data_IF_138746752751
#
_entry.id   IF_138746752751
#
_cell.length_a   1.000
_cell.length_b   1.000
_cell.length_c   1.000
_cell.angle_alpha   90.00
_cell.angle_beta   90.00
_cell.angle_gamma   90.00
#
_symmetry.space_group_name_H-M   'P 1'
#
loop_
_entity.id
_entity.type
_entity.pdbx_description
1 polymer ?
#
# COMPACT_ATOMS: atom_id res chain seq x y z
N UNK A 1 -11.95 6.14 6.35
CA UNK A 1 -10.50 7.04 6.35
C UNK A 1 -9.06 6.03 5.95
N UNK A 2 -8.32 7.06 5.78
CA UNK A 2 -6.95 5.65 5.50
C UNK A 2 -6.25 5.69 6.37
N UNK A 3 -5.44 4.60 6.93
CA UNK A 3 -4.86 4.24 7.73
C UNK A 3 -3.83 3.73 7.48
N UNK A 4 -2.20 4.20 7.51
CA UNK A 4 -1.12 3.81 7.09
C UNK A 4 -0.69 3.04 8.28
N UNK A 5 -0.20 1.71 7.98
CA UNK A 5 0.82 1.10 8.45
C UNK A 5 1.72 1.31 8.67
N UNK A 6 2.75 0.57 8.02
CA UNK A 6 4.09 0.33 7.77
C UNK A 6 4.74 1.45 7.03
N UNK A 7 6.06 2.20 6.88
CA UNK A 7 6.56 3.00 6.14
C UNK A 7 8.05 2.95 5.75
N UNK A 8 9.00 3.21 5.26
CA UNK A 8 10.39 3.48 5.68
C UNK A 8 10.57 4.23 6.75
N UNK A 9 11.43 2.99 7.68
CA UNK A 9 12.32 4.13 8.56
C UNK A 9 12.85 5.20 8.13
N UNK A 10 13.04 6.63 9.04
CA UNK A 10 12.98 7.66 9.12
C UNK A 10 14.55 8.33 8.40
N UNK A 11 16.00 7.15 7.82
CA UNK A 11 16.87 7.25 7.02
C UNK A 11 16.77 6.00 6.26
N UNK A 12 15.62 5.34 5.95
CA UNK A 12 15.87 4.09 5.15
C UNK A 12 16.13 2.92 6.02
N UNK A 13 16.65 1.36 4.86
CA UNK A 13 17.40 0.53 5.47
C UNK A 13 16.90 -0.37 5.79
N UNK A 14 17.55 -1.73 6.42
CA UNK A 14 16.90 -3.32 6.31
C UNK A 14 15.82 -2.90 7.02
N UNK A 15 14.57 -3.19 7.23
CA UNK A 15 13.60 -3.67 8.25
C UNK A 15 13.71 -5.66 8.03
N UNK A 16 13.29 -5.96 9.21
CA UNK A 16 13.63 -7.48 9.30
C UNK A 16 11.92 -8.42 9.00
N UNK A 17 11.02 -7.81 8.93
CA UNK A 17 10.12 -8.11 8.38
C UNK A 17 9.36 -8.05 6.72
N UNK A 18 9.88 -6.75 6.52
CA UNK A 18 9.98 -6.43 5.12
C UNK A 18 10.93 -5.88 4.19
N UNK A 19 10.79 -6.58 3.29
CA UNK A 19 12.18 -6.54 2.29
C UNK A 19 12.58 -5.32 1.69
N UNK A 20 10.99 -4.65 1.06
CA UNK A 20 11.19 -3.82 0.19
C UNK A 20 11.04 -2.09 1.10
N UNK A 21 10.87 -1.93 2.39
CA UNK A 21 10.65 -0.80 3.20
C UNK A 21 11.75 -0.08 3.45
N UNK A 22 12.66 -0.09 2.44
CA UNK A 22 14.23 0.23 2.34
C UNK A 22 14.58 1.78 2.55
N UNK A 23 13.74 2.24 1.10
CA UNK A 23 13.88 3.37 0.43
C UNK A 23 13.23 4.88 0.88
N UNK A 24 11.83 4.70 1.56
CA UNK A 24 11.13 5.40 1.49
C UNK A 24 9.85 5.29 0.45
N UNK A 25 9.77 4.38 -0.52
CA UNK A 25 8.94 4.07 -1.55
C UNK A 25 8.00 3.20 -1.87
N UNK A 26 8.09 3.14 -0.36
CA UNK A 26 6.98 1.77 0.22
C UNK A 26 6.20 2.95 0.65
N UNK A 27 4.85 2.25 0.99
CA UNK A 27 3.96 2.08 2.43
C UNK A 27 3.01 0.79 2.64
N UNK A 28 2.25 0.70 3.27
CA UNK A 28 1.22 -0.35 3.88
C UNK A 28 0.18 0.05 4.27
N UNK A 29 -0.98 0.21 3.69
CA UNK A 29 -2.33 0.20 4.30
C UNK A 29 -3.33 -0.47 5.14
N UNK A 30 -3.45 -0.43 6.27
CA UNK A 30 -3.86 -1.13 6.67
C UNK A 30 -5.74 -1.65 5.94
N UNK A 31 -6.24 -2.79 6.39
CA UNK A 31 -7.39 -3.61 5.98
C UNK A 31 -8.53 -2.40 7.06
N UNK A 32 -9.75 -1.85 5.31
CA UNK A 32 -10.48 -1.05 6.38
C UNK A 32 -11.81 -2.22 6.81
N UNK A 33 -12.66 -1.61 7.92
CA UNK A 33 -13.68 -2.35 8.17
C UNK A 33 -14.96 -1.20 8.03
N UNK A 34 -16.23 -2.28 7.86
CA UNK A 34 -16.91 -1.47 7.12
C UNK A 34 -17.62 -0.48 8.98
N UNK A 35 -17.23 -0.85 9.58
CA UNK A 35 -17.39 -0.17 11.09
C UNK A 35 -17.00 1.35 11.17
N UNK A 36 -15.94 1.41 9.61
CA UNK A 36 -15.22 2.26 9.56
C UNK A 36 -13.85 2.67 10.60
N UNK A 37 -13.54 1.52 11.12
CA UNK A 37 -12.49 1.49 11.78
C UNK A 37 -11.08 0.94 10.78
N UNK A 38 -10.04 0.83 10.82
CA UNK A 38 -8.90 -0.39 10.29
C UNK A 38 -7.99 -0.33 11.45
N UNK A 39 -8.42 -1.06 12.18
CA UNK A 39 -7.56 -1.63 13.61
C UNK A 39 -6.37 -2.89 12.65
N UNK A 40 -5.26 -2.59 13.32
CA UNK A 40 -4.03 -3.94 13.23
C UNK A 40 -4.60 -5.34 13.12
N UNK A 41 -4.29 -6.02 13.12
CA UNK A 41 -4.56 -7.94 12.13
C UNK A 41 -6.35 -8.00 11.86
N UNK A 42 -6.64 -6.85 11.10
CA UNK A 42 -7.94 -7.18 10.25
C UNK A 42 -6.89 -7.39 8.85
N UNK A 43 -7.69 -8.97 8.70
CA UNK A 43 -7.58 -9.69 7.07
C UNK A 43 -9.04 -9.35 6.17
N UNK A 44 -8.55 -9.94 4.51
CA UNK A 44 -9.13 -10.04 3.94
C UNK A 44 -10.49 -11.04 4.32
N UNK A 45 -10.29 -12.28 5.31
CA UNK A 45 -10.47 -13.06 5.79
C UNK A 45 -12.06 -12.42 7.33
N UNK A 46 -11.58 -11.21 7.87
CA UNK A 46 -12.72 -10.80 8.80
C UNK A 46 -14.38 -10.35 7.84
N UNK A 47 -15.30 -10.69 8.89
CA UNK A 47 -16.81 -10.12 8.66
C UNK A 47 -16.97 -9.10 7.85
N UNK A 48 -15.83 -8.10 8.76
CA UNK A 48 -15.85 -7.12 9.15
C UNK A 48 -15.28 -6.47 7.76
N UNK A 49 -14.77 -6.77 7.25
CA UNK A 49 -13.76 -6.26 6.27
C UNK A 49 -14.90 -5.54 5.22
N UNK A 50 -13.81 -4.77 4.95
CA UNK A 50 -14.85 -3.41 3.74
C UNK A 50 -14.19 -3.49 2.43
N UNK A 51 -14.58 -4.63 1.62
CA UNK A 51 -13.72 -4.44 -0.21
C UNK A 51 -14.14 -3.30 -0.63
N UNK A 52 -15.45 -2.81 -0.49
CA UNK A 52 -15.75 -1.80 -0.85
C UNK A 52 -14.93 -0.66 -0.64
N UNK A 53 -14.65 -0.05 0.18
CA UNK A 53 -13.77 0.92 0.69
C UNK A 53 -12.12 0.79 0.66
N UNK A 54 -11.60 -0.59 0.63
CA UNK A 54 -10.64 -1.32 -0.20
C UNK A 54 -10.20 -1.09 -1.22
N UNK A 55 -11.36 -1.22 -2.57
CA UNK A 55 -11.21 -1.13 -3.73
C UNK A 55 -10.98 0.53 -4.16
N UNK A 56 -11.53 1.46 -3.28
CA UNK A 56 -11.39 2.85 -3.52
C UNK A 56 -10.41 3.57 -3.12
N UNK A 57 -9.71 2.89 -2.51
CA UNK A 57 -8.62 3.44 -1.92
C UNK A 57 -7.55 2.56 -2.94
N UNK A 58 -7.77 1.56 -3.39
CA UNK A 58 -6.62 0.97 -4.79
C UNK A 58 -6.30 1.93 -6.08
N UNK A 59 -7.79 2.23 -6.21
CA UNK A 59 -8.68 2.51 -7.69
C UNK A 59 -7.87 4.05 -7.40
N UNK A 60 -8.06 4.79 -5.94
CA UNK A 60 -7.22 5.90 -6.35
C UNK A 60 -5.62 6.21 -6.15
N UNK A 61 -4.71 5.10 -5.55
CA UNK A 61 -3.82 4.74 -5.83
C UNK A 61 -3.25 4.29 -6.79
N UNK A 62 -3.84 3.55 -8.48
CA UNK A 62 -3.63 3.38 -9.35
C UNK A 62 -4.18 4.83 -10.64
N UNK A 63 -4.29 5.71 -9.56
CA UNK A 63 -4.71 7.08 -10.25
C UNK A 63 -3.41 7.91 -10.49
N UNK A 64 -2.48 7.52 -9.24
CA UNK A 64 -1.06 8.23 -9.20
C UNK A 64 -0.55 7.74 -10.11
N UNK A 65 0.36 8.25 -10.96
CA UNK A 65 1.55 7.76 -12.23
C UNK A 65 2.34 7.28 -11.89
N UNK A 66 3.29 7.30 -10.61
CA UNK A 66 4.26 7.12 -9.72
C UNK A 66 3.98 5.72 -9.33
N UNK A 67 2.83 5.16 -8.70
CA UNK A 67 2.68 3.58 -8.42
C UNK A 67 2.59 2.20 -9.75
N UNK A 68 3.72 1.71 -9.16
CA UNK A 68 4.30 0.88 -9.64
C UNK A 68 3.88 -0.25 -9.48
N UNK A 69 3.57 -1.09 -8.05
CA UNK A 69 3.06 -2.22 -7.76
C UNK A 69 1.86 -2.10 -6.67
N UNK A 70 0.86 -2.64 -6.64
CA UNK A 70 0.06 -2.61 -5.45
C UNK A 70 -0.03 -4.23 -5.06
N UNK A 71 0.17 -5.00 -3.99
CA UNK A 71 -0.06 -6.10 -3.59
C UNK A 71 -0.86 -6.54 -1.71
N UNK A 72 -1.45 -7.30 -2.71
CA UNK A 72 -2.91 -7.63 -1.64
C UNK A 72 -3.74 -8.87 -2.18
N UNK A 73 -4.33 -9.67 -1.57
CA UNK A 73 -4.55 -10.57 -1.53
C UNK A 73 -6.08 -11.20 -1.83
N UNK A 74 -6.96 -9.94 -1.87
CA UNK A 74 -8.34 -9.93 -1.99
C UNK A 74 -8.28 -10.72 -3.21
N UNK A 75 -8.99 -11.61 -4.09
CA UNK A 75 -9.16 -12.66 -5.26
C UNK A 75 -10.46 -11.39 -5.77
N UNK A 76 -11.34 -11.21 -5.52
CA UNK A 76 -12.24 -10.26 -6.20
C UNK A 76 -10.80 -9.02 -6.51
N UNK A 77 -10.38 -8.20 -6.17
CA UNK A 77 -9.59 -7.32 -6.30
C UNK A 77 -8.94 -7.37 -7.36
N UNK A 78 -7.89 -8.52 -7.10
CA UNK A 78 -7.07 -8.96 -7.85
C UNK A 78 -7.34 -9.25 -9.41
N UNK A 79 -8.44 -10.02 -9.65
CA UNK A 79 -9.26 -10.48 -10.57
C UNK A 79 -9.87 -8.87 -11.64
N UNK A 80 -10.19 -7.85 -10.62
CA UNK A 80 -10.63 -6.93 -11.13
C UNK A 80 -9.25 -5.66 -11.57
N UNK A 81 -7.93 -6.14 -11.42
CA UNK A 81 -7.03 -5.67 -11.80
C UNK A 81 -6.08 -4.45 -10.92
N UNK A 82 -6.85 -4.24 -9.75
CA UNK A 82 -6.47 -3.36 -8.88
C UNK A 82 -4.88 -3.46 -8.43
N UNK A 83 -4.68 -4.79 -8.07
CA UNK A 83 -3.41 -5.41 -6.90
C UNK A 83 -3.30 -7.42 -7.64
N UNK A 84 -1.88 -7.47 -7.32
CA UNK A 84 -1.22 -8.71 -7.15
C UNK A 84 -1.22 -9.48 -6.29
N UNK A 85 -1.57 -10.58 -6.17
CA UNK A 85 -1.49 -11.28 -4.89
C UNK A 85 -0.03 -12.15 -4.74
N UNK A 86 0.27 -11.80 -3.14
CA UNK A 86 1.75 -12.22 -3.04
C UNK A 86 1.75 -12.44 -1.68
N UNK A 87 1.94 -13.75 -1.07
CA UNK A 87 1.99 -14.59 0.50
C UNK A 87 2.20 -13.62 1.43
N UNK A 88 1.29 -13.76 2.10
CA UNK A 88 1.82 -12.31 3.57
C UNK A 88 1.29 -10.86 3.65
N UNK A 89 0.19 -10.69 2.45
CA UNK A 89 -0.43 -9.52 2.59
C UNK A 89 -2.27 -10.08 2.40
N UNK A 90 -2.56 -10.37 3.36
CA UNK A 90 -3.89 -10.60 3.79
C UNK A 90 -3.96 -9.48 4.76
N UNK A 91 -3.72 -8.99 5.54
CA UNK A 91 -4.13 -8.00 6.54
C UNK A 91 -3.96 -6.62 5.96
N UNK A 92 -2.67 -6.15 5.23
CA UNK A 92 -2.58 -4.87 4.90
C UNK A 92 -2.34 -5.14 2.75
N UNK A 93 -2.29 -4.23 2.38
CA UNK A 93 -2.23 -3.34 0.77
C UNK A 93 -0.85 -2.56 0.74
N UNK A 94 0.20 -3.54 0.56
CA UNK A 94 1.41 -2.95 0.11
C UNK A 94 1.12 -1.85 -1.45
N UNK A 95 1.98 -0.43 -0.88
CA UNK A 95 1.56 -0.25 -2.56
C UNK A 95 3.54 0.31 -2.59
N UNK A 96 3.88 0.40 -3.94
CA UNK A 96 4.92 0.74 -4.14
C UNK A 96 4.92 2.12 -5.37
N UNK A 97 5.98 2.68 -5.06
CA UNK A 97 6.20 3.80 -6.55
C UNK A 97 7.56 3.92 -7.03
N UNK A 98 7.77 4.34 -7.71
CA UNK A 98 8.76 4.40 -9.10
C UNK A 98 9.56 5.79 -8.04
N UNK A 99 10.93 5.83 -8.07
CA UNK A 99 11.26 6.75 -7.83
C UNK A 99 11.35 7.90 -8.71
N UNK A 100 11.12 9.16 -7.65
CA UNK A 100 10.41 10.33 -8.36
C UNK A 100 11.43 11.03 -9.33
N UNK A 101 11.43 11.69 -10.39
CA UNK A 101 12.49 12.07 -11.09
C UNK A 101 13.47 12.92 -10.06
N UNK A 102 14.91 13.25 -9.83
CA UNK A 102 15.44 14.29 -8.97
C UNK A 102 15.05 15.72 -10.16
N UNK A 103 14.48 16.44 -8.73
CA UNK A 103 14.24 17.44 -9.09
C UNK A 103 15.57 18.35 -9.03
N UNK A 104 16.36 18.41 -10.10
CA UNK A 104 17.32 19.26 -10.05
C UNK A 104 16.82 20.61 -9.64
N UNK A 105 17.59 21.54 -8.51
CA UNK A 105 17.46 22.69 -8.68
C UNK A 105 17.75 23.17 -9.33
N UNK A 106 17.20 23.90 -10.36
CA UNK A 106 18.16 24.96 -11.68
C UNK A 106 19.37 25.71 -10.57
N UNK A 107 20.37 25.36 -11.33
CA UNK A 107 21.63 25.88 -10.81
C UNK A 107 21.39 27.37 -11.34
N UNK A 108 21.62 28.00 -10.42
CA UNK A 108 21.89 29.63 -10.55
C UNK A 108 23.12 29.69 -11.16
N UNK A 109 23.35 29.85 -12.32
CA UNK A 109 24.82 30.27 -12.94
C UNK A 109 24.83 32.11 -12.99
#
# INVERSE_FOLDING_TARGET
PITVNDASKPRGGPTPDHQTHQTGMCCDLRVPRTDGTAPGNTTLHDPTYDRDAMRAMLSAFRAEPLVRRILFNDPVLVREGFCTALAGHDDHAHAEITAPARVVAGGDS
#
